data_IF_870229005852
#
_entry.id   IF_870229005852
#
_cell.length_a   1.000
_cell.length_b   1.000
_cell.length_c   1.000
_cell.angle_alpha   90.00
_cell.angle_beta   90.00
_cell.angle_gamma   90.00
#
_symmetry.space_group_name_H-M   'P 1'
#
loop_
_entity.id
_entity.type
_entity.pdbx_description
1 polymer ?
#
# COMPACT_ATOMS: atom_id res chain seq x y z
N UNK A 1 26.87 14.73 -9.78
CA UNK A 1 25.57 15.56 -10.95
C UNK A 1 25.89 14.37 -12.30
N UNK A 2 24.85 13.05 -11.77
CA UNK A 2 24.58 12.35 -12.40
C UNK A 2 24.35 13.19 -13.97
N UNK A 3 24.10 12.70 -15.27
CA UNK A 3 23.05 13.36 -16.34
C UNK A 3 22.21 13.01 -16.89
N UNK A 4 21.34 14.12 -16.77
CA UNK A 4 19.45 13.42 -17.26
C UNK A 4 19.47 12.85 -18.15
N UNK A 5 20.19 12.38 -19.02
CA UNK A 5 20.19 11.44 -19.94
C UNK A 5 20.79 9.84 -19.79
N UNK A 6 21.65 10.59 -18.80
CA UNK A 6 22.19 8.66 -18.09
C UNK A 6 21.26 8.28 -17.50
N UNK A 7 20.11 8.94 -16.55
CA UNK A 7 19.32 8.79 -16.03
C UNK A 7 17.78 8.32 -17.27
N UNK A 8 17.78 8.60 -17.96
CA UNK A 8 16.56 8.62 -19.00
C UNK A 8 17.09 7.18 -20.02
N UNK A 9 18.25 6.80 -19.93
CA UNK A 9 19.10 5.48 -20.68
C UNK A 9 18.74 4.75 -19.81
N UNK A 10 19.25 4.55 -18.54
CA UNK A 10 19.10 3.90 -17.27
C UNK A 10 17.62 3.48 -17.31
N UNK A 11 16.42 4.35 -17.21
CA UNK A 11 15.10 4.21 -17.38
C UNK A 11 14.65 3.11 -18.69
N UNK A 12 15.43 3.58 -19.69
CA UNK A 12 14.71 2.85 -20.84
C UNK A 12 15.20 1.08 -20.89
N UNK A 13 16.45 1.29 -20.54
CA UNK A 13 17.16 -0.12 -20.53
C UNK A 13 16.60 -0.81 -19.37
N UNK A 14 16.19 -0.39 -18.05
CA UNK A 14 15.23 -1.07 -17.24
C UNK A 14 13.92 -1.67 -17.70
N UNK A 15 13.21 -1.05 -18.27
CA UNK A 15 12.02 -1.43 -19.17
C UNK A 15 12.00 -2.21 -20.10
N UNK A 16 13.40 -1.99 -20.97
CA UNK A 16 13.17 -3.27 -22.22
C UNK A 16 14.08 -4.71 -21.34
N UNK A 17 14.81 -4.93 -19.96
CA UNK A 17 15.06 -5.79 -19.20
C UNK A 17 14.46 -6.54 -18.33
N UNK A 18 13.52 -5.99 -17.78
CA UNK A 18 12.21 -7.17 -17.47
C UNK A 18 10.82 -6.50 -17.87
N UNK A 19 10.23 -6.79 -18.55
CA UNK A 19 9.20 -7.10 -19.61
C UNK A 19 7.70 -7.46 -18.86
N UNK A 20 8.23 -8.75 -17.22
CA UNK A 20 7.69 -9.45 -17.00
C UNK A 20 6.98 -8.44 -15.94
N UNK A 21 7.95 -7.24 -14.70
CA UNK A 21 7.67 -6.67 -13.95
C UNK A 21 6.85 -5.94 -13.86
N UNK A 22 5.70 -5.62 -13.58
CA UNK A 22 4.36 -4.54 -13.39
C UNK A 22 4.98 -2.70 -13.08
N UNK A 23 3.70 -1.71 -13.34
CA UNK A 23 4.29 -0.56 -13.71
C UNK A 23 4.19 -0.08 -12.30
N UNK A 24 3.66 -1.18 -11.12
CA UNK A 24 3.20 -0.65 -9.85
C UNK A 24 4.98 -1.42 -9.04
N UNK A 25 5.21 -2.02 -9.05
CA UNK A 25 6.64 -3.13 -8.89
C UNK A 25 7.53 -1.53 -9.24
N UNK A 26 7.94 -1.25 -10.42
CA UNK A 26 8.90 -0.02 -10.91
C UNK A 26 8.50 1.13 -9.80
N UNK A 27 7.34 1.41 -9.35
CA UNK A 27 7.16 2.32 -8.93
C UNK A 27 6.99 2.31 -7.37
N UNK A 28 7.02 1.19 -7.16
CA UNK A 28 7.77 0.98 -5.36
C UNK A 28 8.79 0.87 -5.72
N UNK A 29 9.60 0.24 -6.38
CA UNK A 29 11.34 0.25 -6.20
C UNK A 29 11.83 1.31 -6.00
N UNK A 30 11.31 2.24 -6.97
CA UNK A 30 11.50 4.21 -6.94
C UNK A 30 11.07 4.55 -5.34
N UNK A 31 10.31 4.47 -5.01
CA UNK A 31 9.65 5.03 -3.89
C UNK A 31 10.48 4.90 -2.82
N UNK A 32 10.88 2.88 -2.76
CA UNK A 32 10.86 2.09 -1.35
C UNK A 32 12.49 1.72 -1.85
N UNK A 33 13.33 2.30 -2.15
CA UNK A 33 14.47 2.16 -2.95
C UNK A 33 15.36 0.70 -1.92
N UNK A 34 15.42 -0.63 -2.38
CA UNK A 34 16.27 -1.93 -1.60
C UNK A 34 15.25 -2.58 -1.72
N UNK A 35 14.62 -2.60 -1.65
CA UNK A 35 13.14 -3.54 -1.83
C UNK A 35 12.85 -3.97 -3.15
N UNK A 36 12.49 -5.77 -3.65
CA UNK A 36 12.55 -6.01 -4.70
C UNK A 36 10.89 -5.80 -5.64
N UNK A 37 9.78 -5.88 -4.97
CA UNK A 37 8.96 -5.28 -5.68
C UNK A 37 8.00 -4.82 -4.81
N UNK A 38 6.30 -4.66 -5.11
CA UNK A 38 5.38 -3.59 -4.74
C UNK A 38 5.57 -4.62 -3.07
N UNK A 39 5.09 -6.04 -3.05
CA UNK A 39 4.78 -6.88 -2.59
C UNK A 39 5.50 -6.40 -0.81
N UNK A 40 7.16 -6.95 -1.22
CA UNK A 40 8.17 -6.53 -0.30
C UNK A 40 8.05 -4.96 0.33
N UNK A 41 7.68 -4.34 -0.46
CA UNK A 41 7.80 -2.68 -0.15
C UNK A 41 6.76 -2.39 1.40
N UNK A 42 5.42 -3.40 0.98
CA UNK A 42 4.32 -2.64 1.71
C UNK A 42 4.36 -3.70 2.87
N UNK A 43 4.59 -5.04 2.47
CA UNK A 43 4.69 -6.00 3.78
C UNK A 43 5.60 -5.68 4.71
N UNK A 44 6.80 -5.61 4.10
CA UNK A 44 8.23 -5.47 5.33
C UNK A 44 8.31 -4.40 6.13
N UNK A 45 7.96 -4.18 7.24
CA UNK A 45 8.67 -3.09 7.78
C UNK A 45 10.30 -2.61 7.25
N UNK A 46 10.37 -1.46 7.48
CA UNK A 46 11.39 -0.46 7.79
C UNK A 46 12.23 -0.70 8.64
N UNK A 47 13.14 -0.62 8.92
CA UNK A 47 14.20 -0.49 10.06
C UNK A 47 13.98 0.44 11.09
N UNK A 48 13.34 1.85 11.23
CA UNK A 48 13.11 2.46 12.29
C UNK A 48 11.47 2.74 11.86
N UNK A 49 10.45 2.93 13.38
CA UNK A 49 9.22 2.99 13.11
C UNK A 49 8.96 4.69 11.99
N UNK A 50 9.41 5.93 12.45
CA UNK A 50 9.32 7.20 11.33
C UNK A 50 9.70 6.77 10.31
N UNK A 51 10.96 6.43 9.72
CA UNK A 51 11.14 5.65 8.20
C UNK A 51 10.43 4.98 7.73
N UNK A 52 9.93 4.07 8.57
CA UNK A 52 8.63 3.03 7.48
C UNK A 52 7.27 3.76 7.66
N UNK A 53 7.21 4.46 8.50
CA UNK A 53 5.48 5.46 8.26
C UNK A 53 5.97 6.20 7.23
N UNK A 54 6.92 6.90 7.14
CA UNK A 54 6.78 8.08 5.97
C UNK A 54 7.09 7.17 4.85
N UNK A 55 7.63 5.87 4.61
CA UNK A 55 8.01 5.47 3.16
C UNK A 55 6.63 4.99 2.89
N UNK A 56 5.66 4.24 4.10
CA UNK A 56 4.28 3.76 4.02
C UNK A 56 3.49 5.11 3.38
N UNK A 57 3.80 6.70 3.75
CA UNK A 57 2.94 7.38 3.54
C UNK A 57 3.23 8.11 1.65
N UNK A 58 4.66 7.93 0.96
CA UNK A 58 4.77 7.74 -0.18
C UNK A 58 4.37 6.63 -0.86
N UNK A 59 4.27 4.99 -0.92
CA UNK A 59 3.89 4.57 -1.23
C UNK A 59 2.89 4.82 -1.29
N UNK A 60 1.21 4.97 -0.21
CA UNK A 60 0.26 5.26 -0.96
C UNK A 60 -0.45 6.69 -1.86
N UNK A 61 0.73 7.34 -1.58
CA UNK A 61 0.50 8.57 -2.48
C UNK A 61 1.09 8.23 -3.89
N UNK A 62 2.27 7.28 -3.92
CA UNK A 62 2.16 6.74 -5.84
C UNK A 62 1.21 5.70 -5.78
N UNK A 63 0.93 5.21 -5.62
CA UNK A 63 -0.38 4.00 -5.87
C UNK A 63 -1.47 4.77 -5.84
N UNK A 64 -1.85 5.96 -5.14
CA UNK A 64 -3.12 6.29 -5.21
C UNK A 64 -2.85 7.58 -7.00
N UNK A 65 -1.66 7.90 -7.42
CA UNK A 65 -1.64 8.58 -8.85
C UNK A 65 -1.57 7.52 -9.59
N UNK A 66 -1.28 6.16 -10.00
CA UNK A 66 -1.39 5.07 -10.56
C UNK A 66 -2.55 4.58 -10.23
N UNK A 67 -3.49 4.26 -9.69
CA UNK A 67 -5.36 4.08 -9.35
C UNK A 67 -5.43 5.04 -10.48
N UNK A 68 -5.47 6.30 -9.88
CA UNK A 68 -6.54 7.66 -10.74
C UNK A 68 -6.07 7.96 -12.26
N UNK A 69 -4.47 7.58 -12.70
CA UNK A 69 -3.76 7.99 -13.86
C UNK A 69 -3.53 6.72 -14.73
N UNK A 70 -3.47 5.74 -14.28
CA UNK A 70 -2.97 4.67 -15.19
C UNK A 70 -4.24 4.32 -16.27
N UNK A 71 -3.47 3.96 -17.28
CA UNK A 71 -3.75 3.50 -18.96
C UNK A 71 -4.77 2.60 -18.62
N UNK A 72 -3.91 1.64 -18.07
CA UNK A 72 -4.72 0.10 -18.41
C UNK A 72 -6.04 0.12 -17.41
N UNK A 73 -7.41 -0.59 -16.90
CA UNK A 73 -7.41 -0.89 -16.30
C UNK A 73 -7.00 -2.32 -15.39
N UNK A 74 -6.53 -2.90 -15.60
CA UNK A 74 -5.54 -3.94 -14.76
C UNK A 74 -4.65 -3.28 -13.43
N UNK A 75 -4.10 -2.06 -14.66
CA UNK A 75 -2.60 -1.40 -13.85
C UNK A 75 -3.39 -0.78 -12.62
N UNK A 76 -4.48 -0.09 -13.25
CA UNK A 76 -5.36 0.49 -12.07
C UNK A 76 -6.06 -0.27 -11.02
N UNK A 77 -6.64 -1.23 -11.06
CA UNK A 77 -6.75 -2.23 -10.40
C UNK A 77 -6.10 -2.75 -9.46
N UNK A 78 -4.65 -3.15 -9.84
CA UNK A 78 -3.74 -3.95 -8.90
C UNK A 78 -3.21 -2.39 -7.86
N UNK A 79 -3.07 -1.26 -8.69
CA UNK A 79 -2.53 -0.07 -7.67
C UNK A 79 -3.68 0.48 -6.76
N UNK A 80 -5.44 0.60 -6.92
CA UNK A 80 -5.81 0.04 -5.92
C UNK A 80 -6.13 -1.28 -4.66
N UNK A 81 -5.24 -2.38 -5.31
CA UNK A 81 -5.20 -3.25 -4.08
C UNK A 81 -3.87 -3.15 -3.19
N UNK A 82 -2.80 -2.39 -3.79
CA UNK A 82 -1.97 -2.03 -3.08
C UNK A 82 -1.98 -0.87 -2.66
N UNK A 83 -3.12 0.33 -2.98
CA UNK A 83 -3.05 1.07 -2.23
C UNK A 83 -3.52 0.76 -0.49
N UNK A 84 -4.58 0.05 -0.76
CA UNK A 84 -5.62 -0.41 0.43
C UNK A 84 -4.37 -1.22 1.32
N UNK A 85 -4.09 -2.38 0.49
CA UNK A 85 -2.50 -2.65 1.70
C UNK A 85 -1.88 -1.97 2.23
N UNK A 86 -1.30 -0.89 2.00
CA UNK A 86 -0.33 0.16 2.46
C UNK A 86 -1.08 0.67 3.25
N UNK A 87 -2.74 0.80 3.22
CA UNK A 87 -3.30 1.71 4.20
C UNK A 87 -3.12 0.68 5.79
N UNK A 88 -3.64 -0.31 5.47
CA UNK A 88 -3.25 -1.59 6.29
C UNK A 88 -2.29 -1.90 7.16
N UNK A 89 -0.96 -1.79 6.31
CA UNK A 89 0.41 -1.81 6.81
C UNK A 89 0.51 -0.78 7.70
N UNK A 90 0.30 0.97 7.11
CA UNK A 90 0.04 2.05 8.56
C UNK A 90 -0.56 1.23 9.62
N UNK A 91 -2.04 1.32 9.81
CA UNK A 91 -2.79 0.80 10.59
C UNK A 91 -2.23 -0.47 11.72
N UNK A 92 -1.39 -1.50 11.46
CA UNK A 92 -0.63 -2.50 11.62
C UNK A 92 0.32 -2.40 12.74
N UNK A 93 1.34 -1.59 11.98
CA UNK A 93 2.50 -1.20 12.34
C UNK A 93 2.56 -0.07 13.23
N UNK A 94 1.84 0.49 12.67
CA UNK A 94 1.93 2.22 13.30
C UNK A 94 0.74 2.50 14.33
N UNK A 95 -0.31 2.05 13.89
CA UNK A 95 -1.43 1.90 14.97
C UNK A 95 -2.52 3.01 14.25
N UNK A 96 -2.01 4.19 12.94
CA UNK A 96 -2.87 4.91 12.06
C UNK A 96 -3.29 4.59 10.93
N UNK A 97 -4.13 4.82 10.78
CA UNK A 97 -5.02 5.36 9.30
C UNK A 97 -4.21 6.35 8.40
N UNK A 98 -3.12 6.19 7.78
CA UNK A 98 -2.58 7.09 6.89
C UNK A 98 -3.65 7.56 5.56
N UNK A 99 -4.60 7.44 5.67
CA UNK A 99 -5.76 8.27 4.59
C UNK A 99 -6.47 9.31 5.25
N UNK A 100 -7.21 10.10 4.78
CA UNK A 100 -8.08 10.73 5.43
C UNK A 100 -9.99 10.26 4.99
N UNK A 101 -9.84 9.15 4.30
CA UNK A 101 -11.01 8.46 3.98
C UNK A 101 -11.50 7.80 4.92
N UNK A 102 -13.12 7.95 5.01
CA UNK A 102 -13.80 7.17 6.23
C UNK A 102 -13.49 5.75 6.51
N UNK A 103 -13.22 5.54 7.96
CA UNK A 103 -12.73 3.93 8.16
C UNK A 103 -13.87 2.82 7.44
N UNK A 104 -14.60 2.96 7.68
CA UNK A 104 -15.81 1.92 7.12
C UNK A 104 -15.21 1.75 5.14
N UNK A 105 -15.38 2.87 4.70
CA UNK A 105 -14.68 2.71 3.07
C UNK A 105 -13.33 2.13 3.09
N UNK A 106 -12.55 2.27 4.56
CA UNK A 106 -11.29 2.12 3.80
C UNK A 106 -11.22 0.37 4.57
N UNK A 107 -12.01 -0.15 5.48
CA UNK A 107 -12.57 -1.67 5.61
C UNK A 107 -13.21 -2.62 4.35
N UNK A 108 -14.33 -1.82 4.29
CA UNK A 108 -15.17 -2.36 2.56
C UNK A 108 -13.69 -2.45 1.51
N UNK A 109 -12.76 -1.36 0.84
CA UNK A 109 -11.78 -2.09 0.25
C UNK A 109 -10.78 -3.24 0.72
N UNK A 110 -11.12 -3.49 2.05
CA UNK A 110 -9.67 -4.74 2.78
C UNK A 110 -10.15 -5.74 2.57
N UNK A 111 -11.63 -5.60 3.07
CA UNK A 111 -12.21 -7.14 2.54
C UNK A 111 -12.28 -7.65 0.93
N UNK A 112 -12.92 -6.66 0.12
CA UNK A 112 -12.49 -7.08 -1.15
C UNK A 112 -10.70 -7.25 -2.01
N UNK A 113 -10.00 -6.65 -0.51
CA UNK A 113 -8.73 -7.24 -0.70
C UNK A 113 -8.27 -8.97 -0.30
N UNK A 114 -8.98 -8.99 0.55
CA UNK A 114 -8.81 -10.01 1.61
C UNK A 114 -9.28 -11.77 0.87
N UNK A 115 -10.01 -10.79 0.11
CA UNK A 115 -11.16 -12.22 -0.81
C UNK A 115 -10.80 -12.42 -2.30
N UNK A 116 -9.35 -11.62 -2.77
CA UNK A 116 -8.97 -11.65 -4.02
C UNK A 116 -7.99 -12.99 -4.24
N UNK A 117 -8.38 -14.04 -4.67
CA UNK A 117 -7.42 -15.08 -4.60
C UNK A 117 -6.47 -14.46 -5.64
N UNK A 118 -6.64 -13.69 -6.65
CA UNK A 118 -5.08 -13.66 -7.45
C UNK A 118 -4.59 -12.97 -7.01
N UNK A 119 -4.31 -12.15 -5.98
CA UNK A 119 -3.72 -11.31 -5.12
C UNK A 119 -2.58 -11.89 -4.53
N UNK A 120 -1.31 -11.71 -4.38
CA UNK A 120 -0.52 -11.74 -3.24
C UNK A 120 -0.70 -12.69 -1.77
N UNK A 121 -0.56 -13.38 -0.98
CA UNK A 121 -1.16 -13.97 -0.04
C UNK A 121 -0.62 -13.36 1.30
N UNK A 122 0.23 -12.56 0.73
CA UNK A 122 0.94 -11.49 1.72
C UNK A 122 0.33 -10.52 1.91
N UNK A 123 -0.29 -9.83 0.94
CA UNK A 123 -1.39 -8.82 0.97
C UNK A 123 -2.38 -8.99 1.22
N UNK A 124 -3.57 -10.38 1.10
CA UNK A 124 -4.52 -10.39 1.69
C UNK A 124 -4.15 -10.69 3.25
N UNK A 125 -3.48 -11.44 3.63
CA UNK A 125 -2.52 -11.49 4.84
C UNK A 125 -2.82 -10.36 5.89
N UNK A 126 -2.14 -9.06 4.88
CA UNK A 126 -2.21 -8.18 5.84
C UNK A 126 -3.40 -7.42 5.80
N UNK A 127 -4.25 -7.40 4.81
CA UNK A 127 -5.45 -6.96 4.90
C UNK A 127 -6.64 -7.27 5.85
N UNK A 128 -6.42 -8.81 6.50
CA UNK A 128 -7.22 -9.81 7.22
C UNK A 128 -6.78 -9.65 8.51
N UNK A 129 -5.87 -8.85 8.51
CA UNK A 129 -5.07 -8.79 10.02
C UNK A 129 -5.31 -7.10 10.69
N UNK A 130 -5.58 -6.10 9.22
CA UNK A 130 -6.10 -4.87 9.50
C UNK A 130 -7.96 -5.00 9.84
N UNK A 131 -8.02 -5.73 8.92
CA UNK A 131 -9.94 -6.09 9.51
C UNK A 131 -10.07 -5.94 10.63
N UNK A 132 -9.69 -7.22 11.51
CA UNK A 132 -9.91 -7.60 12.49
C UNK A 132 -8.97 -6.21 13.55
N UNK A 133 -8.08 -5.30 13.71
CA UNK A 133 -7.96 -4.74 14.29
C UNK A 133 -8.98 -3.49 14.02
N UNK A 134 -9.20 -2.84 13.02
CA UNK A 134 -10.48 -2.05 12.80
C UNK A 134 -11.72 -2.32 13.68
N UNK A 135 -12.00 -3.43 13.49
CA UNK A 135 -13.45 -4.12 14.47
C UNK A 135 -13.18 -3.85 15.72
N UNK A 136 -12.05 -4.25 16.57
CA UNK A 136 -11.96 -4.35 17.62
C UNK A 136 -12.12 -3.05 17.90
N UNK A 137 -11.11 -1.94 17.44
CA UNK A 137 -11.44 -0.55 17.86
C UNK A 137 -12.72 -0.16 17.74
N UNK A 138 -13.54 -0.75 16.88
CA UNK A 138 -14.70 -0.22 16.79
C UNK A 138 -15.67 -0.42 18.31
N UNK A 139 -15.67 -1.97 18.50
CA UNK A 139 -16.23 -1.93 19.65
C UNK A 139 -15.64 -1.21 21.13
N UNK A 140 -14.55 -0.92 21.01
CA UNK A 140 -13.53 0.00 22.35
C UNK A 140 -14.45 0.77 22.17
N UNK A 141 -14.50 1.70 21.23
CA UNK A 141 -15.30 3.21 21.10
C UNK A 141 -16.31 3.17 21.02
N UNK A 142 -17.63 2.32 21.15
CA UNK A 142 -18.61 2.22 21.30
C UNK A 142 -18.79 1.80 23.07
N UNK A 143 -17.85 1.01 23.28
CA UNK A 143 -17.85 0.75 24.73
C UNK A 143 -18.09 1.78 25.81
N UNK A 144 -17.19 2.57 25.56
CA UNK A 144 -16.50 4.48 25.67
C UNK A 144 -17.78 5.32 25.66
N UNK A 145 -18.87 5.38 24.69
CA UNK A 145 -19.57 6.11 24.52
C UNK A 145 -20.94 6.11 25.24
N UNK A 146 -21.09 4.60 26.09
CA UNK A 146 -22.50 4.81 26.87
C UNK A 146 -22.58 6.01 27.81
N UNK A 147 -23.52 6.51 28.03
CA UNK A 147 -23.45 7.39 29.23
C UNK A 147 -23.48 6.88 30.40
N UNK A 148 -22.83 7.23 31.58
CA UNK A 148 -22.77 6.82 32.73
C UNK A 148 -24.06 7.31 33.35
N UNK A 149 -25.23 6.72 33.84
CA UNK A 149 -26.73 6.67 34.17
C UNK A 149 -25.94 7.66 35.74
#
# INVERSE_FOLDING_TARGET
>A
MTDPLTDSLRWAIAIGAEPERSTADWLAIELAPGTPDAVAAICDPGPDAEADLERLRLLKRGFKTLRLGGEDSIDRRLAARYYAATLAAGLIRHGVWISRQRTDRIVEALQGLAEDESIDGRLRAVASTAITIASERAIEGDATDEPSD
#
